data_IF_052185245924
#
_entry.id   IF_052185245924
#
_cell.length_a   1.000
_cell.length_b   1.000
_cell.length_c   1.000
_cell.angle_alpha   90.00
_cell.angle_beta   90.00
_cell.angle_gamma   90.00
#
_symmetry.space_group_name_H-M   'P 1'
#
loop_
_entity.id
_entity.type
_entity.pdbx_description
1 polymer ?
#
# COMPACT_ATOMS: atom_id res chain seq x y z
N UNK A 1 29.62 -8.73 -8.24
CA UNK A 1 28.44 -7.65 -7.88
C UNK A 1 28.25 -7.13 -6.69
N UNK A 2 28.91 -5.63 -6.25
CA UNK A 2 28.87 -5.13 -4.91
C UNK A 2 27.36 -4.69 -5.12
N UNK A 3 25.99 -5.23 -4.80
CA UNK A 3 25.30 -4.18 -4.32
C UNK A 3 25.59 -3.19 -3.33
N UNK A 4 25.74 -2.44 -3.64
CA UNK A 4 25.91 -0.50 -3.11
C UNK A 4 24.39 -0.38 -1.93
N UNK A 5 24.61 -0.63 -0.55
CA UNK A 5 23.82 -0.67 0.39
C UNK A 5 22.85 0.38 0.37
N UNK A 6 23.63 1.56 -0.41
CA UNK A 6 22.58 3.42 -0.55
C UNK A 6 21.79 2.53 -1.91
N UNK A 7 21.82 1.74 -2.65
CA UNK A 7 20.61 1.18 -3.71
C UNK A 7 19.71 0.21 -2.88
N UNK A 8 19.69 -0.50 -2.33
CA UNK A 8 18.77 -1.28 -1.58
C UNK A 8 17.63 -0.45 -0.51
N UNK A 9 18.56 0.22 0.05
CA UNK A 9 18.04 1.09 1.15
C UNK A 9 16.25 2.02 1.06
N UNK A 10 16.28 2.73 0.12
CA UNK A 10 15.33 3.47 -0.56
C UNK A 10 14.31 2.42 -1.31
N UNK A 11 14.92 1.27 -1.93
CA UNK A 11 14.06 0.66 -2.44
C UNK A 11 12.78 -0.22 -1.32
N UNK A 12 13.83 -0.92 -0.41
CA UNK A 12 13.07 -1.58 0.92
C UNK A 12 12.80 -0.72 1.41
N UNK A 13 12.39 0.56 2.24
CA UNK A 13 12.27 1.69 2.48
C UNK A 13 10.63 2.03 2.07
N UNK A 14 10.86 2.21 0.96
CA UNK A 14 9.36 2.58 -0.02
C UNK A 14 8.16 1.73 -0.14
N UNK A 15 8.75 0.23 0.28
CA UNK A 15 8.21 -0.78 -0.08
C UNK A 15 7.43 -1.15 1.10
N UNK A 16 8.46 -1.37 2.50
CA UNK A 16 7.78 -1.43 3.59
C UNK A 16 7.00 -0.05 3.98
N UNK A 17 7.39 1.34 3.63
CA UNK A 17 6.57 2.68 4.09
C UNK A 17 5.10 2.38 2.89
N UNK A 18 5.03 1.56 2.07
CA UNK A 18 3.92 1.35 1.34
C UNK A 18 2.84 0.36 1.93
N UNK A 19 3.16 -0.71 2.63
CA UNK A 19 2.83 -1.61 2.76
C UNK A 19 2.17 -0.88 4.54
N UNK A 20 2.86 0.14 5.20
CA UNK A 20 2.49 0.87 6.20
C UNK A 20 1.47 1.65 5.96
N UNK A 21 1.59 2.77 4.75
CA UNK A 21 0.37 3.37 4.43
C UNK A 21 -1.19 3.16 3.92
N UNK A 22 -0.76 1.90 3.39
CA UNK A 22 -2.37 0.97 2.72
C UNK A 22 -2.97 0.47 4.02
N UNK A 23 -2.52 0.51 4.88
CA UNK A 23 -3.11 0.26 6.18
C UNK A 23 -3.88 1.48 6.80
N UNK A 24 -3.11 2.69 6.51
CA UNK A 24 -3.42 4.12 7.34
C UNK A 24 -5.07 4.20 5.76
N UNK A 25 -4.61 3.81 4.74
CA UNK A 25 -5.77 4.07 3.89
C UNK A 25 -6.68 3.03 3.89
N UNK A 26 -6.48 2.08 4.10
CA UNK A 26 -7.84 0.96 4.86
C UNK A 26 -8.52 1.45 5.64
N UNK A 27 -8.16 2.08 6.89
CA UNK A 27 -9.05 2.34 7.92
C UNK A 27 -10.10 3.79 7.52
N UNK A 28 -9.80 4.23 6.48
CA UNK A 28 -10.72 5.06 6.32
C UNK A 28 -11.81 4.97 5.80
N UNK A 29 -12.87 6.10 5.39
CA UNK A 29 -14.61 5.37 5.53
C UNK A 29 -14.41 5.02 4.38
N UNK A 30 -15.04 3.92 3.83
CA UNK A 30 -15.16 3.06 2.68
C UNK A 30 -16.44 4.13 1.66
N UNK A 31 -15.83 4.13 0.30
CA UNK A 31 -17.02 5.05 -0.57
C UNK A 31 -17.95 4.12 -1.07
N UNK A 32 -17.85 2.92 -0.54
CA UNK A 32 -19.39 1.98 -0.79
C UNK A 32 -19.49 0.46 0.01
N UNK A 33 -20.39 0.30 0.50
CA UNK A 33 -20.52 -1.03 1.25
C UNK A 33 -19.78 -2.07 0.68
N UNK A 34 -18.95 -3.11 1.67
CA UNK A 34 -18.49 -4.52 1.35
C UNK A 34 -17.46 -4.38 0.29
N UNK A 35 -17.02 -5.53 0.07
CA UNK A 35 -16.07 -5.20 -0.95
C UNK A 35 -14.48 -5.73 -0.45
N UNK A 36 -13.16 -6.10 -1.06
CA UNK A 36 -11.99 -6.43 -1.06
C UNK A 36 -11.37 -5.39 0.41
N UNK A 37 -11.63 -4.34 -0.07
CA UNK A 37 -11.22 -2.87 0.66
C UNK A 37 -12.01 -3.01 2.53
N UNK A 38 -13.37 -3.24 2.42
CA UNK A 38 -13.88 -3.47 3.16
C UNK A 38 -13.14 -4.51 4.64
N UNK A 39 -13.08 -5.70 3.79
CA UNK A 39 -12.60 -7.23 3.68
C UNK A 39 -11.51 -6.79 4.56
N UNK A 40 -10.79 -6.17 4.58
CA UNK A 40 -9.05 -6.33 4.56
C UNK A 40 -9.36 -5.29 6.11
N UNK A 41 -10.01 -3.89 5.97
CA UNK A 41 -10.47 -2.98 6.97
C UNK A 41 -11.15 -4.08 8.32
N UNK A 42 -11.82 -5.26 8.39
CA UNK A 42 -12.12 -5.95 9.59
C UNK A 42 -11.06 -6.61 9.74
N UNK A 43 -10.11 -6.86 9.18
CA UNK A 43 -8.89 -7.54 9.97
C UNK A 43 -7.66 -6.63 10.66
N UNK A 44 -8.10 -4.93 10.83
CA UNK A 44 -7.18 -4.04 11.54
C UNK A 44 -7.53 -4.31 12.64
N UNK A 45 -7.22 -4.69 13.87
CA UNK A 45 -7.29 -4.43 15.36
C UNK A 45 -6.05 -3.54 15.87
N UNK A 46 -6.15 -2.97 17.22
CA UNK A 46 -5.28 -2.00 17.57
C UNK A 46 -3.95 -3.23 17.68
N UNK A 47 -4.10 -4.26 17.93
CA UNK A 47 -2.70 -4.93 17.70
C UNK A 47 -1.89 -4.69 16.64
N UNK A 48 -3.27 -5.34 15.62
CA UNK A 48 -2.53 -5.73 14.04
C UNK A 48 -1.92 -4.26 14.06
N UNK A 49 -2.33 -3.01 14.12
CA UNK A 49 -1.78 -2.15 13.97
C UNK A 49 -0.79 -1.77 14.56
N UNK A 50 -0.23 -1.70 16.24
CA UNK A 50 0.74 -1.61 16.61
C UNK A 50 1.75 -2.69 16.09
N UNK A 51 1.72 -3.95 15.96
CA UNK A 51 2.79 -4.96 15.22
C UNK A 51 3.39 -4.72 13.83
N UNK A 52 2.09 -4.15 12.88
CA UNK A 52 2.73 -3.39 11.26
C UNK A 52 3.39 -2.25 12.11
N UNK A 53 3.36 -1.27 12.61
CA UNK A 53 4.04 0.20 12.83
C UNK A 53 5.55 -0.37 13.14
N UNK A 54 6.40 -1.77 14.08
CA UNK A 54 7.48 -1.61 14.19
C UNK A 54 8.47 -1.84 13.46
N UNK A 55 8.29 -3.01 12.35
CA UNK A 55 9.08 -2.55 11.19
C UNK A 55 9.51 -1.63 10.76
N UNK A 56 8.21 -0.75 9.87
CA UNK A 56 8.46 0.32 9.28
C UNK A 56 9.55 1.44 10.27
N UNK A 57 8.88 1.58 11.57
CA UNK A 57 9.52 2.55 12.21
C UNK A 57 11.09 1.83 12.87
N UNK A 58 11.41 0.84 12.93
CA UNK A 58 12.53 0.07 13.15
C UNK A 58 13.57 0.30 12.03
N UNK A 59 12.86 0.18 10.66
CA UNK A 59 13.52 0.68 9.66
C UNK A 59 13.95 2.04 9.70
N UNK A 60 13.01 3.07 9.36
CA UNK A 60 13.35 4.61 9.88
C UNK A 60 14.12 4.72 10.87
N UNK A 61 14.13 4.12 11.59
CA UNK A 61 15.56 4.40 12.62
C UNK A 61 16.58 4.18 11.97
N UNK A 62 17.03 3.05 11.74
CA UNK A 62 17.78 2.25 11.44
C UNK A 62 18.43 3.23 10.44
N UNK A 63 17.82 3.55 9.45
CA UNK A 63 18.68 4.29 8.14
C UNK A 63 18.79 5.82 8.69
N UNK A 64 17.85 6.09 9.58
CA UNK A 64 18.46 7.62 9.50
C UNK A 64 19.46 7.99 10.52
N UNK A 65 20.18 6.67 11.72
CA UNK A 65 21.16 6.77 12.01
C UNK A 65 22.22 6.56 11.31
N UNK A 66 22.09 5.41 10.33
CA UNK A 66 23.23 4.66 9.44
C UNK A 66 23.64 5.60 8.10
N UNK A 67 22.84 6.59 7.87
CA UNK A 67 22.50 7.18 6.41
C UNK A 67 22.40 8.72 6.63
N UNK A 68 22.35 9.26 5.31
CA UNK A 68 21.52 10.80 5.38
C UNK A 68 20.45 10.96 6.05
N UNK A 69 20.33 10.96 7.36
CA UNK A 69 18.62 10.95 8.10
C UNK A 69 17.61 12.05 7.72
N UNK A 70 18.09 13.12 7.54
CA UNK A 70 16.94 14.12 6.97
C UNK A 70 16.87 14.31 5.46
N UNK A 71 17.54 13.54 4.77
CA UNK A 71 17.27 13.14 3.58
C UNK A 71 15.70 11.70 3.80
N UNK A 72 16.14 10.66 4.73
CA UNK A 72 14.70 9.69 5.10
C UNK A 72 13.59 10.74 5.66
N UNK A 73 14.30 11.57 6.90
CA UNK A 73 12.86 11.61 7.51
C UNK A 73 11.73 13.12 6.12
N UNK A 74 12.68 13.52 5.22
CA UNK A 74 11.95 14.37 3.94
C UNK A 74 11.39 13.60 3.71
N UNK A 75 11.45 12.05 2.72
CA UNK A 75 11.52 10.70 2.15
C UNK A 75 10.00 10.66 3.04
N UNK A 76 9.86 10.60 3.73
CA UNK A 76 8.74 9.83 4.98
C UNK A 76 7.72 10.91 4.80
N UNK A 77 8.07 11.55 5.10
CA UNK A 77 7.02 12.30 5.65
C UNK A 77 6.41 13.47 4.15
N UNK A 78 7.13 13.12 2.82
CA UNK A 78 6.43 13.19 1.54
C UNK A 78 5.46 12.29 1.29
N UNK A 79 6.17 10.98 1.69
CA UNK A 79 5.19 9.83 1.53
C UNK A 79 3.83 10.18 2.02
N UNK A 80 3.29 10.41 3.63
CA UNK A 80 2.55 10.40 4.24
C UNK A 80 1.66 11.49 3.47
N UNK A 81 2.43 12.70 3.24
CA UNK A 81 1.46 13.93 2.85
C UNK A 81 1.11 13.60 1.08
N UNK A 82 1.29 12.71 0.31
CA UNK A 82 1.04 12.53 -0.60
C UNK A 82 -0.23 11.26 -0.25
N UNK A 83 -0.18 10.60 0.79
CA UNK A 83 -1.00 9.53 0.67
C UNK A 83 -1.86 10.12 1.75
N UNK A 84 -2.19 11.11 2.28
CA UNK A 84 -2.74 12.10 2.96
C UNK A 84 -3.53 13.05 1.64
N UNK A 85 -2.67 13.64 1.09
CA UNK A 85 -3.44 14.22 -0.53
C UNK A 85 -4.27 13.39 -1.02
N UNK A 86 -4.20 11.94 -1.38
CA UNK A 86 -5.05 10.90 -2.49
C UNK A 86 -6.06 10.76 -1.09
N UNK A 87 -6.04 10.22 0.05
CA UNK A 87 -7.41 9.98 0.77
C UNK A 87 -8.22 11.56 0.80
N UNK A 88 -7.84 12.58 0.26
CA UNK A 88 -8.63 13.75 0.86
C UNK A 88 -9.47 13.85 -0.24
N UNK A 89 -8.46 13.58 -1.62
CA UNK A 89 -9.24 14.07 -3.13
C UNK A 89 -10.06 12.57 -3.11
N UNK A 90 -9.92 11.40 -2.20
CA UNK A 90 -11.04 10.29 -2.40
C UNK A 90 -12.23 10.93 -1.93
N UNK A 91 -11.97 11.14 -0.77
CA UNK A 91 -13.21 11.89 0.38
C UNK A 91 -14.11 12.51 -0.73
N UNK A 92 -13.15 13.73 -1.15
CA UNK A 92 -14.14 14.72 -1.77
C UNK A 92 -14.83 14.46 -3.14
N UNK A 93 -13.86 13.97 -3.88
CA UNK A 93 -14.22 13.26 -5.14
C UNK A 93 -15.20 11.84 -5.21
N UNK A 94 -14.81 10.76 -4.26
CA UNK A 94 -15.94 9.88 -4.25
C UNK A 94 -16.63 9.48 -3.10
N UNK A 95 -16.63 9.97 -2.12
CA UNK A 95 -17.43 10.18 -1.02
C UNK A 95 -16.34 9.16 0.48
N UNK A 96 -15.62 8.51 -0.25
CA UNK A 96 -14.59 7.87 0.50
C UNK A 96 -13.32 7.18 -0.20
N UNK A 97 -12.42 6.50 0.18
CA UNK A 97 -11.54 5.37 -0.32
C UNK A 97 -12.53 3.97 -1.14
N UNK A 98 -11.78 4.15 -2.37
CA UNK A 98 -12.34 2.83 -2.94
C UNK A 98 -11.23 1.82 -3.08
N UNK A 99 -11.53 0.35 -2.71
CA UNK A 99 -10.69 -0.69 -3.46
C UNK A 99 -10.93 -1.11 -4.76
N UNK A 100 -11.91 -0.13 -5.09
CA UNK A 100 -12.59 -0.94 -6.80
C UNK A 100 -12.22 -0.02 -7.68
N UNK A 101 -11.37 0.68 -7.16
CA UNK A 101 -10.87 1.41 -8.68
C UNK A 101 -10.51 0.38 -9.91
N UNK A 102 -9.32 0.00 -9.17
CA UNK A 102 -8.45 -1.13 -10.10
C UNK A 102 -9.19 -2.21 -9.89
N UNK A 103 -10.11 -2.62 -9.09
CA UNK A 103 -11.12 -3.91 -9.20
C UNK A 103 -11.94 -3.75 -10.29
N UNK A 104 -13.03 -2.64 -10.70
CA UNK A 104 -13.69 -1.98 -11.72
C UNK A 104 -12.86 -2.42 -12.94
N UNK A 105 -11.52 -1.50 -13.10
CA UNK A 105 -10.79 -1.99 -14.60
C UNK A 105 -10.39 -3.20 -14.69
N UNK A 106 -10.15 -3.94 -13.53
CA UNK A 106 -9.60 -5.48 -14.15
C UNK A 106 -11.25 -6.17 -14.62
N UNK A 107 -12.19 -5.61 -13.95
CA UNK A 107 -13.46 -6.96 -14.48
C UNK A 107 -13.74 -6.18 -15.50
N UNK A 108 -13.88 -5.34 -15.95
CA UNK A 108 -14.22 -4.53 -17.44
C UNK A 108 -13.04 -5.10 -18.58
N UNK A 109 -11.87 -4.97 -18.04
CA UNK A 109 -11.31 -5.40 -18.81
C UNK A 109 -11.27 -7.16 -19.07
N UNK A 110 -11.33 -8.02 -17.49
CA UNK A 110 -12.04 -9.45 -17.94
C UNK A 110 -13.02 -10.04 -18.91
N UNK A 111 -13.91 -9.11 -18.47
CA UNK A 111 -15.21 -9.21 -19.35
C UNK A 111 -14.61 -9.10 -20.56
N UNK A 112 -14.08 -8.13 -21.44
CA UNK A 112 -13.71 -7.80 -22.73
C UNK A 112 -12.88 -8.78 -23.08
N UNK A 113 -12.24 -9.46 -22.25
CA UNK A 113 -11.14 -10.72 -22.75
C UNK A 113 -11.48 -12.03 -22.81
N UNK A 114 -11.25 -12.57 -24.33
CA UNK A 114 -11.36 -14.08 -24.06
C UNK A 114 -10.83 -14.99 -23.27
N UNK A 115 -9.68 -14.59 -22.30
CA UNK A 115 -9.20 -15.10 -21.17
C UNK A 115 -8.71 -14.69 -20.19
N UNK A 116 -8.97 -15.17 -19.10
CA UNK A 116 -8.78 -14.55 -17.85
C UNK A 116 -7.51 -15.60 -16.99
N UNK A 117 -6.29 -15.16 -16.83
CA UNK A 117 -5.32 -16.44 -15.70
C UNK A 117 -5.14 -15.25 -14.57
N UNK A 118 -5.35 -16.22 -13.37
CA UNK A 118 -5.23 -15.63 -12.37
C UNK A 118 -3.90 -15.78 -11.62
N UNK A 119 -2.79 -15.13 -11.76
CA UNK A 119 -1.36 -15.97 -11.01
C UNK A 119 -1.44 -16.41 -9.21
N UNK A 120 -0.89 -17.65 -8.86
CA UNK A 120 -0.86 -18.21 -8.06
C UNK A 120 0.50 -18.69 -7.37
N UNK A 121 1.10 -17.60 -6.58
CA UNK A 121 2.95 -18.82 -6.62
C UNK A 121 3.67 -18.49 -7.89
N UNK A 122 3.45 -18.05 -8.92
CA UNK A 122 4.12 -17.77 -9.98
C UNK A 122 3.49 -18.65 -11.32
N UNK A 123 2.21 -19.63 -10.80
CA UNK A 123 1.56 -20.79 -11.71
C UNK A 123 -0.05 -19.81 -12.10
N UNK A 124 -0.01 -19.87 -13.74
CA UNK A 124 -1.29 -19.56 -14.01
C UNK A 124 -2.60 -20.80 -13.65
N UNK A 125 -3.34 -20.06 -13.22
CA UNK A 125 -4.56 -20.38 -13.02
C UNK A 125 -5.65 -20.23 -14.08
N UNK A 126 -6.34 -20.34 -14.85
CA UNK A 126 -7.22 -19.84 -15.92
C UNK A 126 -8.76 -19.99 -15.49
N UNK A 127 -9.14 -19.01 -15.13
CA UNK A 127 -10.41 -18.80 -14.28
C UNK A 127 -11.78 -18.55 -15.44
N UNK A 128 -11.57 -18.07 -16.86
CA UNK A 128 -12.15 -17.52 -17.57
C UNK A 128 -11.61 -18.18 -19.65
#
# INVERSE_FOLDING_TARGET
MRILPGLIAPFTLAAVLARWLIIIVARQRPARPGGLGADFALGLTPLTLTLAALIPLALIVSLTFNFDGWRILRAVLFAHLVTFAVIALARARLGGVTGDALGRANQRLAVQAGEVLFMVAGLPLKLK
#
